data_IF_550556532831
#
_entry.id   IF_550556532831
#
_cell.length_a   1.000
_cell.length_b   1.000
_cell.length_c   1.000
_cell.angle_alpha   90.00
_cell.angle_beta   90.00
_cell.angle_gamma   90.00
#
_symmetry.space_group_name_H-M   'P 1'
#
loop_
_entity.id
_entity.type
_entity.pdbx_description
1 polymer ?
#
# COMPACT_ATOMS: atom_id res chain seq x y z
N UNK A 1 0.33 -22.12 18.44
CA UNK A 1 0.24 -20.39 18.56
C UNK A 1 -1.32 -20.46 18.26
N UNK A 2 -2.12 -19.69 19.17
CA UNK A 2 -3.61 -19.41 19.31
C UNK A 2 -3.86 -18.53 17.42
N UNK A 3 -4.56 -19.48 16.90
CA UNK A 3 -5.34 -18.76 15.94
C UNK A 3 -6.44 -17.97 15.82
N UNK A 4 -6.86 -17.45 17.29
CA UNK A 4 -7.70 -16.96 17.50
C UNK A 4 -8.23 -15.33 17.05
N UNK A 5 -6.88 -15.05 17.24
CA UNK A 5 -6.59 -13.65 16.63
C UNK A 5 -6.33 -12.89 15.66
N UNK A 6 -6.72 -13.93 13.98
CA UNK A 6 -6.38 -13.24 12.51
C UNK A 6 -7.42 -12.00 12.51
N UNK A 7 -6.98 -10.65 12.37
CA UNK A 7 -7.79 -9.53 11.99
C UNK A 7 -8.51 -9.79 10.96
N UNK A 8 -9.71 -9.50 10.85
CA UNK A 8 -11.10 -9.37 10.15
C UNK A 8 -10.82 -8.38 9.14
N UNK A 9 -9.91 -8.85 7.77
CA UNK A 9 -9.65 -8.02 6.75
C UNK A 9 -11.12 -7.90 6.77
N UNK A 10 -11.98 -8.68 6.11
CA UNK A 10 -13.26 -8.27 5.50
C UNK A 10 -14.15 -7.57 6.16
N UNK A 11 -14.29 -7.19 7.16
CA UNK A 11 -14.76 -6.20 7.80
C UNK A 11 -14.25 -4.80 7.81
N UNK A 12 -12.84 -4.74 7.70
CA UNK A 12 -12.25 -3.46 7.23
C UNK A 12 -12.03 -2.93 5.94
N UNK A 13 -12.28 -3.90 4.96
CA UNK A 13 -12.98 -4.25 3.83
C UNK A 13 -13.88 -3.54 3.21
N UNK A 14 -14.94 -3.63 3.93
CA UNK A 14 -16.22 -3.65 4.37
C UNK A 14 -16.56 -1.97 4.76
N UNK A 15 -15.92 -1.60 6.05
CA UNK A 15 -15.86 -0.35 6.53
C UNK A 15 -14.79 0.46 5.36
N UNK A 16 -14.06 0.11 4.67
CA UNK A 16 -13.38 1.40 3.73
C UNK A 16 -14.04 1.46 2.60
N UNK A 17 -14.62 0.56 1.71
CA UNK A 17 -15.49 0.00 0.77
C UNK A 17 -17.02 1.24 1.00
N UNK A 18 -17.59 1.34 2.20
CA UNK A 18 -18.74 2.16 2.31
C UNK A 18 -18.12 3.41 2.76
N UNK A 19 -17.17 3.63 2.87
CA UNK A 19 -16.70 5.32 3.07
C UNK A 19 -16.60 5.59 1.60
N UNK A 20 -16.22 5.17 0.58
CA UNK A 20 -15.96 5.57 -0.60
C UNK A 20 -17.22 6.43 -1.09
N UNK A 21 -17.38 7.21 -2.27
CA UNK A 21 -18.34 7.78 -2.66
C UNK A 21 -19.29 6.93 -3.57
N UNK A 22 -20.61 6.56 -3.64
CA UNK A 22 -21.60 5.50 -3.74
C UNK A 22 -21.50 6.10 -5.71
N UNK A 23 -21.70 6.76 -6.17
CA UNK A 23 -21.57 7.79 -7.46
C UNK A 23 -20.66 6.95 -8.51
N UNK A 24 -21.13 5.53 -8.15
CA UNK A 24 -20.20 4.67 -8.90
C UNK A 24 -21.04 4.38 -10.57
N UNK A 25 -21.90 4.74 -10.68
CA UNK A 25 -22.02 4.39 -12.65
C UNK A 25 -21.17 4.66 -13.25
N UNK A 26 -20.58 5.75 -13.43
CA UNK A 26 -19.24 5.98 -14.10
C UNK A 26 -18.28 5.24 -13.82
N UNK A 27 -17.97 4.95 -12.80
CA UNK A 27 -16.87 3.38 -12.95
C UNK A 27 -16.85 2.40 -12.83
N UNK A 28 -18.12 2.02 -13.01
CA UNK A 28 -18.63 0.53 -13.25
C UNK A 28 -18.25 0.32 -14.89
N UNK A 29 -18.97 2.02 -15.25
CA UNK A 29 -18.52 2.04 -16.87
C UNK A 29 -17.46 2.08 -17.07
N UNK A 30 -16.37 2.90 -16.85
CA UNK A 30 -15.23 3.10 -16.84
C UNK A 30 -14.47 1.53 -16.88
N UNK A 31 -14.97 0.93 -15.87
CA UNK A 31 -14.29 -0.65 -15.52
C UNK A 31 -14.78 -1.26 -16.27
N UNK A 32 -16.06 -1.54 -16.57
CA UNK A 32 -16.40 -2.38 -18.00
C UNK A 32 -16.15 -1.93 -19.16
N UNK A 33 -15.31 -0.58 -19.95
CA UNK A 33 -15.16 -0.43 -20.84
C UNK A 33 -13.28 -0.76 -20.80
N UNK A 34 -12.86 -0.32 -19.41
CA UNK A 34 -11.39 -0.64 -19.35
C UNK A 34 -11.24 -2.36 -19.43
N UNK A 35 -12.35 -3.34 -19.02
CA UNK A 35 -12.28 -4.78 -19.10
C UNK A 35 -12.73 -5.09 -20.69
N UNK A 36 -13.52 -4.46 -21.23
CA UNK A 36 -13.68 -4.56 -22.74
C UNK A 36 -11.97 -4.57 -23.39
N UNK A 37 -11.44 -2.97 -23.11
CA UNK A 37 -10.15 -3.14 -23.97
C UNK A 37 -9.09 -3.73 -23.33
N UNK A 38 -8.98 -4.38 -21.99
CA UNK A 38 -8.04 -5.17 -21.52
C UNK A 38 -8.05 -6.77 -22.03
N UNK A 39 -9.52 -7.01 -23.16
CA UNK A 39 -9.40 -8.49 -23.02
C UNK A 39 -8.94 -8.90 -24.41
N UNK A 40 -8.33 -7.33 -25.11
CA UNK A 40 -7.14 -7.35 -26.08
C UNK A 40 -5.86 -6.62 -25.74
N UNK A 41 -5.57 -6.54 -24.47
CA UNK A 41 -4.39 -5.90 -24.19
C UNK A 41 -3.98 -6.92 -22.49
N UNK A 42 -3.05 -7.93 -22.87
CA UNK A 42 -2.22 -8.78 -21.71
C UNK A 42 -1.30 -7.26 -20.84
N UNK A 43 -1.91 -7.04 -19.85
CA UNK A 43 -1.68 -6.67 -18.40
C UNK A 43 -2.69 -5.76 -17.90
N UNK A 44 -2.35 -5.55 -16.25
CA UNK A 44 -3.24 -4.69 -15.54
C UNK A 44 -2.03 -3.21 -15.71
N UNK A 45 -2.39 -2.68 -16.38
CA UNK A 45 -1.77 -0.96 -16.85
C UNK A 45 -2.96 -0.26 -16.49
N UNK A 46 -3.00 0.45 -15.75
CA UNK A 46 -4.50 2.07 -15.55
C UNK A 46 -3.38 2.97 -15.96
N UNK A 47 -3.98 4.10 -16.57
CA UNK A 47 -3.36 5.46 -16.50
C UNK A 47 -3.53 6.16 -15.33
N UNK A 48 -2.95 6.51 -14.89
CA UNK A 48 -2.65 7.85 -14.11
C UNK A 48 -4.59 8.58 -13.71
N UNK A 49 -5.06 8.83 -14.84
CA UNK A 49 -6.37 9.14 -15.02
C UNK A 49 -7.58 7.88 -14.82
N UNK A 50 -7.56 6.96 -15.33
CA UNK A 50 -8.42 5.85 -14.87
C UNK A 50 -7.95 5.64 -13.64
N UNK A 51 -6.98 5.35 -12.60
CA UNK A 51 -6.71 5.52 -11.60
C UNK A 51 -7.66 6.35 -10.44
N UNK A 52 -7.49 7.44 -11.33
CA UNK A 52 -8.56 8.47 -10.23
C UNK A 52 -9.91 8.70 -10.39
N UNK A 53 -10.78 7.82 -11.22
CA UNK A 53 -11.99 7.68 -11.48
C UNK A 53 -12.75 6.98 -10.19
N UNK A 54 -13.86 7.84 -9.49
CA UNK A 54 -14.35 6.96 -8.21
C UNK A 54 -14.60 5.59 -8.16
N UNK A 55 -15.37 5.04 -9.77
CA UNK A 55 -15.76 3.72 -8.76
C UNK A 55 -15.00 2.70 -9.47
N UNK A 56 -13.64 2.76 -10.22
CA UNK A 56 -12.13 2.62 -9.90
C UNK A 56 -11.88 1.88 -8.31
N UNK A 57 -11.93 2.91 -7.31
CA UNK A 57 -11.88 2.93 -6.12
C UNK A 57 -12.12 1.73 -5.31
N UNK A 58 -13.53 1.46 -5.64
CA UNK A 58 -14.71 0.58 -4.57
C UNK A 58 -14.55 -0.46 -5.34
N UNK A 59 -14.35 -0.84 -6.47
CA UNK A 59 -14.68 -2.40 -7.34
C UNK A 59 -12.79 -3.09 -6.89
N UNK A 60 -11.68 -2.26 -6.74
CA UNK A 60 -9.96 -2.21 -6.44
C UNK A 60 -10.90 -2.61 -4.95
N UNK A 61 -11.32 -2.26 -3.92
CA UNK A 61 -11.04 -2.52 -2.09
C UNK A 61 -12.20 -3.77 -2.40
N UNK A 62 -13.39 -3.78 -3.23
CA UNK A 62 -14.32 -5.36 -2.73
C UNK A 62 -13.29 -6.23 -3.45
N UNK A 63 -12.41 -6.11 -4.87
CA UNK A 63 -11.82 -7.24 -5.25
C UNK A 63 -10.89 -7.69 -5.12
N UNK A 64 -10.00 -6.62 -4.23
CA UNK A 64 -8.26 -6.60 -3.89
C UNK A 64 -7.90 -6.29 -2.26
N UNK A 65 -8.97 -5.78 -1.77
CA UNK A 65 -8.08 -5.18 0.14
C UNK A 65 -8.01 -6.16 0.63
N UNK A 66 -9.17 -7.04 0.82
CA UNK A 66 -8.61 -8.34 2.14
C UNK A 66 -7.13 -9.25 1.32
N UNK A 67 -6.92 -9.63 -0.22
CA UNK A 67 -6.30 -10.75 -0.07
C UNK A 67 -4.74 -9.94 -0.60
N UNK A 68 -4.42 -8.56 -0.64
CA UNK A 68 -3.20 -7.84 -0.80
C UNK A 68 -3.27 -7.46 0.84
N UNK A 69 -3.78 -7.28 1.62
CA UNK A 69 -3.72 -7.14 2.80
C UNK A 69 -3.10 -8.42 4.11
N UNK A 70 -4.04 -9.17 3.70
CA UNK A 70 -3.32 -10.95 3.70
C UNK A 70 -2.01 -11.06 3.65
N UNK A 71 -1.65 -10.55 2.19
CA UNK A 71 -0.23 -11.31 1.48
C UNK A 71 0.79 -10.52 2.30
N UNK A 72 0.29 -9.36 2.39
CA UNK A 72 1.43 -8.05 3.19
C UNK A 72 1.96 -8.53 4.54
N UNK A 73 0.50 -9.18 5.22
CA UNK A 73 1.05 -9.66 6.23
C UNK A 73 1.67 -10.65 6.61
N UNK A 74 1.63 -11.82 5.55
CA UNK A 74 2.25 -13.14 5.00
C UNK A 74 3.74 -12.88 5.02
N UNK A 75 4.06 -11.83 4.47
CA UNK A 75 5.22 -10.64 3.98
C UNK A 75 6.00 -10.34 5.01
N UNK A 76 5.41 -10.09 6.06
CA UNK A 76 6.02 -9.30 7.11
C UNK A 76 6.54 -10.60 7.99
N UNK A 77 5.93 -11.75 8.12
CA UNK A 77 5.87 -12.58 8.85
C UNK A 77 7.48 -13.49 8.54
N UNK A 78 7.16 -13.33 7.06
CA UNK A 78 8.66 -14.26 6.78
C UNK A 78 10.01 -12.87 6.66
N UNK A 79 9.57 -11.65 6.41
CA UNK A 79 10.55 -11.08 6.73
C UNK A 79 11.23 -10.50 8.46
N UNK A 80 10.63 -10.85 9.15
CA UNK A 80 10.70 -10.49 10.33
C UNK A 80 11.76 -12.19 10.91
N UNK A 81 11.19 -13.16 10.75
CA UNK A 81 11.43 -14.42 10.49
C UNK A 81 12.61 -14.35 9.68
N UNK A 82 13.47 -14.01 8.73
CA UNK A 82 14.11 -14.06 7.66
C UNK A 82 15.13 -13.27 8.55
N UNK A 83 15.04 -11.89 8.81
CA UNK A 83 16.20 -11.00 8.60
C UNK A 83 15.64 -10.39 10.16
N UNK A 84 14.93 -10.84 11.01
CA UNK A 84 15.14 -10.18 12.40
C UNK A 84 15.21 -8.63 12.52
N UNK A 85 14.37 -8.30 11.68
CA UNK A 85 14.61 -6.26 11.75
C UNK A 85 14.38 -5.97 13.55
N UNK A 86 14.80 -5.04 13.49
CA UNK A 86 14.91 -4.19 14.82
C UNK A 86 13.22 -3.33 14.40
N UNK A 87 11.95 -4.19 15.04
CA UNK A 87 10.98 -3.35 14.61
C UNK A 87 10.55 -3.45 16.28
N UNK A 88 9.62 -2.25 16.45
CA UNK A 88 9.57 -1.70 18.18
C UNK A 88 8.63 -0.94 17.80
N UNK A 89 7.68 -0.41 18.93
CA UNK A 89 7.21 1.37 19.66
C UNK A 89 7.44 2.20 18.74
N UNK A 90 6.85 2.79 18.06
CA UNK A 90 7.39 3.84 17.21
C UNK A 90 8.34 3.80 15.75
N UNK A 91 7.98 2.85 15.20
CA UNK A 91 7.86 1.83 13.92
C UNK A 91 7.07 3.02 12.96
N UNK A 92 7.70 3.81 11.87
CA UNK A 92 6.87 4.57 11.23
C UNK A 92 6.33 3.37 9.81
N UNK A 93 5.33 3.42 9.35
CA UNK A 93 5.27 2.65 8.20
C UNK A 93 4.84 4.28 6.90
N UNK A 94 5.48 4.00 5.96
CA UNK A 94 5.88 4.99 4.55
C UNK A 94 4.85 3.83 3.51
N UNK A 95 3.74 4.35 3.59
CA UNK A 95 2.96 3.26 2.04
C UNK A 95 3.46 4.37 0.72
N UNK A 96 3.83 3.99 -0.74
CA UNK A 96 3.68 4.64 -1.97
C UNK A 96 3.23 4.24 -3.22
N UNK A 97 2.53 4.10 -3.35
CA UNK A 97 0.87 4.16 -3.83
C UNK A 97 0.23 3.35 -3.03
N UNK A 98 -0.10 3.77 -2.51
CA UNK A 98 -1.20 3.01 -1.12
C UNK A 98 -2.29 2.63 -1.71
N UNK A 99 -2.52 3.48 -2.24
CA UNK A 99 -4.37 2.92 -2.73
C UNK A 99 -5.10 3.02 -1.20
N UNK A 100 -6.35 2.40 -1.05
CA UNK A 100 -6.57 2.44 0.32
C UNK A 100 -6.05 2.45 1.22
N UNK A 101 -4.91 1.88 1.40
CA UNK A 101 -3.97 1.01 2.13
C UNK A 101 -4.14 -0.15 2.75
N UNK A 102 -4.22 -0.83 1.80
CA UNK A 102 -4.33 -2.70 2.37
C UNK A 102 -3.15 -3.09 2.28
N UNK A 103 -1.71 -2.64 1.90
CA UNK A 103 -0.66 -3.12 2.43
C UNK A 103 0.01 -2.62 3.61
N UNK A 104 -0.49 -1.32 4.02
CA UNK A 104 0.14 -0.43 5.28
C UNK A 104 -1.15 -1.69 6.69
N UNK A 105 -2.50 -1.90 6.23
CA UNK A 105 -3.37 -2.57 7.14
C UNK A 105 -2.75 -3.97 7.34
N UNK A 106 -2.31 -4.77 6.07
CA UNK A 106 -1.39 -5.85 6.31
C UNK A 106 -0.17 -5.79 7.60
N UNK A 107 0.63 -4.06 7.17
CA UNK A 107 1.84 -4.28 8.13
C UNK A 107 1.14 -4.25 9.08
N UNK A 108 0.65 -3.06 9.40
CA UNK A 108 0.18 -2.40 10.82
C UNK A 108 -0.41 -3.67 11.79
N UNK A 109 -1.78 -4.37 11.15
CA UNK A 109 -1.67 -5.50 11.69
C UNK A 109 -1.13 -6.41 12.32
N UNK A 110 0.45 -6.30 11.18
CA UNK A 110 0.93 -7.42 12.25
C UNK A 110 1.97 -7.14 12.87
N UNK A 111 2.25 -5.69 13.03
CA UNK A 111 3.05 -5.20 14.09
C UNK A 111 2.15 -5.06 15.49
N UNK A 112 0.67 -5.15 15.27
CA UNK A 112 0.03 -4.76 16.24
C UNK A 112 -0.13 -6.41 16.97
N UNK A 113 -0.94 -6.82 16.29
CA UNK A 113 -0.38 -8.97 16.95
C UNK A 113 0.69 -9.10 17.75
N UNK A 114 1.39 -8.41 16.74
CA UNK A 114 3.22 -9.27 17.81
C UNK A 114 3.48 -8.18 19.04
N UNK A 115 2.67 -7.92 18.80
CA UNK A 115 3.12 -6.36 20.28
C UNK A 115 4.24 -6.18 19.84
N UNK A 116 4.63 -5.95 18.89
CA UNK A 116 6.14 -4.82 18.11
C UNK A 116 5.23 -3.68 18.71
N UNK A 117 3.97 -2.71 17.92
CA UNK A 117 3.47 -1.36 18.48
C UNK A 117 2.39 -1.17 19.12
N UNK A 118 2.44 -0.64 20.50
CA UNK A 118 1.55 -0.63 20.75
C UNK A 118 0.20 0.71 19.71
N UNK A 119 0.88 1.58 19.46
CA UNK A 119 0.35 2.42 18.15
C UNK A 119 1.45 2.20 17.35
N UNK A 120 0.84 2.14 15.46
CA UNK A 120 1.06 2.48 14.26
C UNK A 120 0.99 3.68 14.03
N UNK A 121 1.98 4.72 13.23
CA UNK A 121 1.85 5.60 12.45
C UNK A 121 2.13 5.39 11.50
N UNK A 122 1.37 5.82 10.56
CA UNK A 122 1.42 5.51 9.24
C UNK A 122 1.39 6.68 8.08
N UNK A 123 2.31 6.71 7.03
CA UNK A 123 2.33 7.59 6.05
C UNK A 123 2.05 7.29 4.43
N UNK A 124 0.93 7.41 3.73
CA UNK A 124 0.14 6.92 2.67
C UNK A 124 0.27 8.08 1.65
N UNK A 125 1.36 7.95 0.59
CA UNK A 125 1.12 8.47 -0.74
C UNK A 125 0.50 8.08 -1.82
N UNK A 126 -0.68 8.59 -2.47
CA UNK A 126 -1.02 7.70 -3.38
C UNK A 126 -0.97 9.13 -4.46
N UNK A 127 -1.21 9.09 -6.01
CA UNK A 127 -1.51 10.35 -6.62
C UNK A 127 -3.18 10.37 -6.98
N UNK A 128 -4.03 9.03 -6.49
CA UNK A 128 -5.28 9.07 -6.44
C UNK A 128 -5.75 9.48 -4.97
N UNK A 129 -7.07 10.06 -5.34
CA UNK A 129 -8.29 10.91 -3.82
C UNK A 129 -8.48 9.83 -2.57
N UNK A 130 -7.66 8.94 -2.27
CA UNK A 130 -7.92 7.98 -1.13
C UNK A 130 -8.54 8.29 0.02
N UNK A 131 -8.32 9.81 0.32
CA UNK A 131 -8.13 10.11 1.78
C UNK A 131 -9.94 9.66 2.71
N UNK A 132 -10.61 9.62 2.10
CA UNK A 132 -12.05 8.83 2.70
C UNK A 132 -11.98 7.50 2.97
N UNK A 133 -11.26 6.50 2.37
CA UNK A 133 -10.35 5.39 2.30
C UNK A 133 -9.81 5.45 3.25
N UNK A 134 -9.10 6.16 3.95
CA UNK A 134 -7.87 5.93 4.37
C UNK A 134 -8.28 6.30 6.05
N UNK A 135 -9.03 7.39 6.32
CA UNK A 135 -9.92 8.42 7.07
C UNK A 135 -10.88 6.60 7.92
N UNK A 136 -11.60 5.42 6.95
CA UNK A 136 -12.29 4.77 7.67
C UNK A 136 -11.07 3.69 7.82
N UNK A 137 -10.25 3.82 7.50
CA UNK A 137 -8.94 2.43 7.89
C UNK A 137 -8.36 3.39 8.79
N UNK A 138 -8.24 4.08 9.82
CA UNK A 138 -7.55 4.52 10.72
C UNK A 138 -9.28 4.74 12.09
N UNK A 139 -10.30 5.37 11.37
CA UNK A 139 -11.19 4.69 12.45
C UNK A 139 -12.02 3.36 13.00
N UNK A 140 -11.77 2.32 11.75
CA UNK A 140 -11.76 0.92 12.43
C UNK A 140 -10.65 0.35 13.03
N UNK A 141 -9.41 0.94 12.72
CA UNK A 141 -8.10 0.20 13.75
C UNK A 141 -8.02 1.90 14.78
N UNK A 142 -8.27 1.82 15.75
CA UNK A 142 -8.30 2.87 16.98
C UNK A 142 -6.69 3.08 17.25
N UNK A 143 -5.70 1.95 17.30
CA UNK A 143 -4.34 1.77 17.53
C UNK A 143 -3.63 2.46 16.33
N UNK A 144 -3.92 2.94 15.38
CA UNK A 144 -3.40 3.37 14.17
C UNK A 144 -3.85 4.39 14.17
N UNK A 145 -2.41 5.35 13.24
CA UNK A 145 -2.70 6.65 12.84
C UNK A 145 -2.06 6.87 11.61
N UNK A 146 -2.80 7.25 10.34
CA UNK A 146 -2.79 6.91 9.01
C UNK A 146 -2.73 8.49 8.63
N UNK A 147 -1.79 9.21 8.15
CA UNK A 147 -1.88 10.39 7.43
C UNK A 147 -2.03 10.04 5.68
N UNK A 148 -2.90 10.94 5.06
CA UNK A 148 -2.91 10.46 3.60
C UNK A 148 -2.76 11.82 2.59
N UNK A 149 -1.76 11.56 2.13
CA UNK A 149 -0.95 12.52 1.00
C UNK A 149 -1.21 12.36 -0.33
N UNK A 150 -2.24 12.96 -0.82
CA UNK A 150 -2.72 12.93 -2.18
C UNK A 150 -1.05 13.74 -3.14
N UNK A 151 -0.59 12.72 -4.30
CA UNK A 151 0.22 13.78 -4.58
C UNK A 151 0.69 13.29 -6.21
N UNK A 152 0.36 14.24 -7.00
CA UNK A 152 0.41 13.75 -8.51
C UNK A 152 2.29 13.23 -8.77
N UNK A 153 3.15 13.72 -8.21
CA UNK A 153 4.02 12.90 -8.89
C UNK A 153 5.06 12.55 -7.28
N UNK A 154 6.54 11.63 -7.79
CA UNK A 154 7.00 10.90 -7.17
C UNK A 154 7.92 11.69 -6.33
N UNK A 155 8.38 12.85 -7.04
CA UNK A 155 9.50 13.72 -6.49
C UNK A 155 8.41 14.61 -5.38
N UNK A 156 7.36 14.99 -5.48
CA UNK A 156 6.74 15.56 -3.92
C UNK A 156 6.79 14.41 -3.15
N UNK A 157 5.97 13.34 -3.41
CA UNK A 157 6.19 12.46 -2.73
C UNK A 157 7.71 11.97 -1.90
N UNK A 158 8.33 12.20 -2.35
CA UNK A 158 9.79 11.70 -1.87
C UNK A 158 9.99 13.18 -0.98
N UNK A 159 10.02 14.13 -1.33
CA UNK A 159 9.83 15.19 -0.64
C UNK A 159 9.29 15.18 1.18
N UNK A 160 8.16 14.81 0.72
CA UNK A 160 7.15 14.54 1.95
C UNK A 160 8.23 13.37 2.85
N UNK A 161 8.22 12.31 2.12
CA UNK A 161 9.05 11.35 2.91
C UNK A 161 10.42 11.63 3.93
N UNK A 162 11.27 12.51 3.17
CA UNK A 162 12.22 12.90 3.69
C UNK A 162 11.93 13.93 4.80
N UNK A 163 10.59 14.64 4.87
CA UNK A 163 10.53 15.46 6.41
C UNK A 163 9.98 15.00 7.32
N UNK A 164 9.06 13.59 6.50
CA UNK A 164 8.79 12.65 7.63
C UNK A 164 9.47 11.94 8.27
N UNK A 165 10.69 11.49 7.39
CA UNK A 165 11.90 10.20 8.17
C UNK A 165 12.49 11.10 9.15
N UNK A 166 12.90 12.48 9.13
CA UNK A 166 13.63 13.38 9.83
C UNK A 166 12.58 13.33 11.17
N UNK A 167 11.45 13.50 11.66
CA UNK A 167 11.01 13.08 12.25
C UNK A 167 10.50 11.84 12.80
N UNK A 168 10.98 10.85 12.78
CA UNK A 168 11.47 9.39 13.24
C UNK A 168 12.34 9.33 13.94
N UNK A 169 12.38 8.46 15.01
CA UNK A 169 13.66 8.15 15.91
C UNK A 169 13.99 6.53 14.87
N UNK A 170 14.20 6.63 13.52
CA UNK A 170 14.78 5.64 12.84
C UNK A 170 14.62 4.43 12.31
N UNK A 171 13.30 3.93 12.84
CA UNK A 171 12.97 2.83 12.61
C UNK A 171 11.36 3.13 11.50
N UNK A 172 11.83 2.53 10.09
CA UNK A 172 10.48 2.55 9.38
C UNK A 172 10.10 1.30 8.29
N UNK A 173 9.57 1.45 7.89
CA UNK A 173 8.91 0.37 7.10
C UNK A 173 8.87 1.34 5.94
N UNK A 174 9.20 1.08 4.46
CA UNK A 174 8.69 1.64 3.69
C UNK A 174 8.47 0.27 2.41
N UNK A 175 7.10 0.63 1.92
CA UNK A 175 5.86 -0.16 1.18
C UNK A 175 6.06 0.53 -0.10
N UNK A 176 5.95 -0.17 -0.83
CA UNK A 176 6.09 0.45 -2.28
C UNK A 176 5.08 -0.31 -2.72
N UNK A 177 3.74 0.03 -2.88
CA UNK A 177 2.87 -0.85 -3.34
C UNK A 177 2.18 -0.22 -4.97
N UNK A 178 2.66 -0.85 -5.93
CA UNK A 178 1.85 -0.27 -6.96
C UNK A 178 2.65 0.89 -7.39
N UNK A 179 3.46 1.78 -7.66
CA UNK A 179 4.09 2.47 -8.02
C UNK A 179 4.83 2.10 -8.99
N UNK A 180 4.68 0.70 -9.55
CA UNK A 180 6.11 0.31 -10.63
C UNK A 180 5.42 -0.47 -11.81
N UNK A 181 4.50 -0.66 -11.83
CA UNK A 181 3.17 -1.32 -12.74
C UNK A 181 2.93 -0.05 -13.90
N UNK A 182 2.52 1.19 -13.04
CA UNK A 182 1.26 1.53 -13.83
C UNK A 182 2.16 2.88 -14.61
N UNK A 183 3.89 3.38 -13.91
CA UNK A 183 4.47 4.39 -14.66
C UNK A 183 5.35 4.04 -14.77
N UNK A 184 5.76 2.87 -16.04
CA UNK A 184 7.07 2.92 -16.57
C UNK A 184 8.04 2.08 -15.82
N UNK A 185 8.34 1.25 -14.63
CA UNK A 185 8.70 0.84 -14.22
C UNK A 185 10.26 0.46 -14.16
N UNK A 186 11.09 1.23 -13.66
CA UNK A 186 12.30 0.35 -13.03
C UNK A 186 12.42 0.36 -11.75
N UNK A 187 12.40 -1.29 -10.76
CA UNK A 187 12.23 -1.50 -9.51
C UNK A 187 13.43 -0.33 -8.86
N UNK A 188 13.24 -0.73 -7.61
CA UNK A 188 14.04 -0.01 -6.20
C UNK A 188 13.66 -0.67 -5.11
N UNK A 189 14.30 -1.17 -4.49
CA UNK A 189 14.13 -1.39 -3.22
C UNK A 189 15.13 -0.46 -2.33
N UNK A 190 15.14 -0.50 -0.96
CA UNK A 190 16.53 -0.01 -0.29
C UNK A 190 15.57 0.54 1.29
N UNK A 191 16.51 -0.47 2.23
CA UNK A 191 15.98 -1.06 3.42
C UNK A 191 16.84 0.68 4.53
N UNK A 192 16.55 0.25 5.84
CA UNK A 192 16.92 1.48 6.42
C UNK A 192 18.25 1.80 7.14
N UNK A 193 18.88 2.20 8.27
CA UNK A 193 19.56 3.31 8.27
C UNK A 193 21.42 2.78 8.29
N UNK A 194 21.87 1.11 8.10
CA UNK A 194 22.81 0.56 7.83
C UNK A 194 22.83 -0.06 6.28
N UNK A 195 22.82 0.24 4.84
CA UNK A 195 23.95 -0.04 4.45
C UNK A 195 23.60 -1.79 3.82
N UNK A 196 22.56 -1.85 3.74
CA UNK A 196 22.23 -3.57 3.09
C UNK A 196 21.34 -3.65 2.37
N UNK A 197 21.34 -2.98 1.21
CA UNK A 197 21.15 -3.59 0.18
C UNK A 197 21.27 -4.61 -0.22
N UNK A 198 20.08 -5.85 -0.31
CA UNK A 198 20.01 -7.16 -0.89
C UNK A 198 20.03 -6.53 -2.52
N UNK A 199 20.55 -6.43 -2.97
CA UNK A 199 20.37 -6.64 -4.68
C UNK A 199 20.38 -8.03 -4.95
N UNK A 200 18.91 -8.21 -5.08
CA UNK A 200 18.23 -9.80 -6.07
C UNK A 200 18.39 -9.20 -7.38
N UNK A 201 19.35 -10.09 -8.07
CA UNK A 201 19.92 -9.95 -9.71
C UNK A 201 18.64 -9.70 -10.57
N UNK A 202 18.55 -8.81 -11.34
CA UNK A 202 17.82 -8.60 -12.37
C UNK A 202 17.91 -9.71 -13.09
N UNK A 203 17.89 -10.91 -13.56
CA UNK A 203 17.94 -11.26 -14.76
C UNK A 203 18.03 -10.90 -16.39
N UNK A 204 19.51 -10.62 -16.70
CA UNK A 204 19.54 -9.55 -17.69
C UNK A 204 19.09 -10.90 -18.88
N UNK A 205 17.89 -10.36 -19.76
CA UNK A 205 17.86 -11.21 -20.88
C UNK A 205 16.80 -10.18 -21.56
N UNK A 206 16.53 -9.50 -21.35
CA UNK A 206 15.81 -8.12 -22.39
C UNK A 206 16.72 -6.46 -22.13
N UNK A 207 17.67 -6.36 -22.39
CA UNK A 207 18.16 -4.70 -22.84
C UNK A 207 18.45 -5.27 -24.05
N UNK A 208 16.72 -4.31 -24.73
CA UNK A 208 17.60 -4.45 -26.12
C UNK A 208 18.18 -2.96 -26.37
N UNK A 209 18.90 -2.40 -27.02
CA UNK A 209 19.60 -1.55 -27.45
C UNK A 209 19.14 -0.26 -27.77
N UNK A 210 19.01 0.39 -27.07
CA UNK A 210 18.71 2.11 -27.44
C UNK A 210 20.07 2.65 -27.71
#
# INVERSE_FOLDING_TARGET
MDSSHEMNFSELSDAVYKALPSKCWEGDKAYREWALDTAVKEKFQWSVEDYKKQGFARRYTFQLFVDRAKATWKLMQKVVETFQPELGEGTQIFDFGAGPGCATAGVASFLHHRNMSASVNASLFDPAEWAPAVEALTSSLSWMNADFRCRDNLQEMLTSFKERVQESDGRFIVILSHVLRDFEGRHLFLAGPEGSCARQACPRTHCGKI
#
